data_IF_228718130830
#
_entry.id   IF_228718130830
#
_cell.length_a   1.000
_cell.length_b   1.000
_cell.length_c   1.000
_cell.angle_alpha   90.00
_cell.angle_beta   90.00
_cell.angle_gamma   90.00
#
_symmetry.space_group_name_H-M   'P 1'
#
loop_
_entity.id
_entity.type
_entity.pdbx_description
1 polymer ?
#
# COMPACT_ATOMS: atom_id res chain seq x y z
N UNK A 1 24.12 23.66 -17.78
CA UNK A 1 24.52 22.92 -16.09
C UNK A 1 23.25 22.46 -15.53
N UNK A 2 22.55 23.51 -15.09
CA UNK A 2 21.08 23.63 -14.40
C UNK A 2 20.07 22.62 -15.24
N UNK A 3 19.34 22.45 -16.40
CA UNK A 3 19.05 21.54 -17.26
C UNK A 3 19.66 20.44 -17.23
N UNK A 4 20.84 19.95 -16.89
CA UNK A 4 20.89 18.78 -17.31
C UNK A 4 21.03 18.08 -15.77
N UNK A 5 21.42 18.92 -14.54
CA UNK A 5 20.88 18.35 -13.08
C UNK A 5 19.28 18.05 -13.38
N UNK A 6 18.15 19.16 -13.72
CA UNK A 6 17.28 19.15 -13.38
C UNK A 6 16.46 17.79 -14.03
N UNK A 7 17.16 17.87 -15.28
CA UNK A 7 16.13 15.83 -15.87
C UNK A 7 16.92 15.07 -15.18
N UNK A 8 18.23 15.26 -14.64
CA UNK A 8 18.87 14.21 -14.06
C UNK A 8 17.89 13.86 -12.48
N UNK A 9 17.59 14.95 -11.95
CA UNK A 9 17.07 14.82 -10.63
C UNK A 9 15.35 14.58 -10.86
N UNK A 10 14.90 15.00 -11.82
CA UNK A 10 13.27 14.72 -12.20
C UNK A 10 13.24 13.06 -12.82
N UNK A 11 14.25 12.56 -13.55
CA UNK A 11 14.32 11.24 -13.84
C UNK A 11 14.93 10.24 -12.74
N UNK A 12 15.78 10.57 -11.75
CA UNK A 12 15.57 10.06 -10.52
C UNK A 12 14.60 10.10 -9.87
N UNK A 13 13.53 11.11 -9.75
CA UNK A 13 12.35 10.96 -8.55
C UNK A 13 11.36 10.20 -9.66
N UNK A 14 11.28 10.17 -11.24
CA UNK A 14 10.29 9.41 -11.56
C UNK A 14 10.81 7.80 -11.13
N UNK A 15 11.79 7.71 -11.65
CA UNK A 15 12.67 5.99 -11.00
C UNK A 15 11.92 5.70 -9.93
N UNK A 16 12.31 6.75 -8.89
CA UNK A 16 12.16 5.99 -7.59
C UNK A 16 10.72 6.42 -7.17
N UNK A 17 9.75 6.73 -8.16
CA UNK A 17 8.52 6.45 -7.67
C UNK A 17 7.86 5.37 -8.38
N UNK A 18 8.34 5.49 -9.13
CA UNK A 18 8.13 3.74 -9.96
C UNK A 18 8.49 2.83 -9.14
N UNK A 19 9.56 2.93 -8.68
CA UNK A 19 10.46 1.84 -7.15
C UNK A 19 9.41 1.42 -6.53
N UNK A 20 9.26 2.30 -5.46
CA UNK A 20 8.73 2.48 -4.67
C UNK A 20 6.69 2.45 -4.87
N UNK A 21 6.12 2.39 -6.08
CA UNK A 21 5.10 1.61 -5.95
C UNK A 21 4.93 0.04 -6.45
N UNK A 22 6.14 -0.55 -6.72
CA UNK A 22 6.64 -1.17 -7.01
C UNK A 22 6.51 -1.88 -5.53
N UNK A 23 7.40 -1.48 -5.05
CA UNK A 23 7.66 -1.72 -3.53
C UNK A 23 6.26 -2.71 -2.87
N UNK A 24 5.83 -0.96 -2.96
CA UNK A 24 3.94 -1.36 -2.44
C UNK A 24 3.64 -2.49 -2.97
N UNK A 25 3.48 -2.83 -4.15
CA UNK A 25 2.35 -3.67 -4.60
C UNK A 25 2.83 -5.41 -4.55
N UNK A 26 4.71 -4.99 -4.32
CA UNK A 26 4.98 -6.37 -4.12
C UNK A 26 4.87 -7.04 -2.62
N UNK A 27 4.54 -6.01 -1.69
CA UNK A 27 4.04 -6.37 -0.07
C UNK A 27 3.14 -7.01 -0.37
N UNK A 28 2.95 -8.81 -0.19
CA UNK A 28 2.00 -9.48 0.35
C UNK A 28 2.21 -10.03 1.51
N UNK A 29 0.47 -10.55 2.00
CA UNK A 29 0.44 -10.50 3.60
C UNK A 29 0.92 -12.15 3.61
N UNK A 30 0.69 -12.90 2.52
CA UNK A 30 1.64 -14.24 2.63
C UNK A 30 3.29 -14.55 3.20
N UNK A 31 3.69 -13.39 2.48
CA UNK A 31 5.46 -12.95 2.94
C UNK A 31 5.94 -13.10 4.23
N UNK A 32 5.01 -12.37 5.11
CA UNK A 32 4.92 -12.46 6.55
C UNK A 32 4.45 -13.39 7.74
N UNK A 33 5.36 -13.26 8.60
CA UNK A 33 4.88 -14.26 9.69
C UNK A 33 3.76 -14.52 10.00
N UNK A 34 3.28 -12.80 10.59
CA UNK A 34 1.65 -12.13 11.25
C UNK A 34 1.07 -11.45 10.21
N UNK A 35 0.07 -10.78 10.52
CA UNK A 35 -0.83 -9.85 9.73
C UNK A 35 -0.44 -9.08 10.58
N UNK A 36 -0.11 -8.42 11.34
CA UNK A 36 0.34 -7.46 12.51
C UNK A 36 2.00 -6.60 11.87
N UNK A 37 2.45 -7.85 11.16
CA UNK A 37 4.33 -7.84 10.69
C UNK A 37 3.71 -6.94 9.55
N UNK A 38 3.08 -7.58 8.80
CA UNK A 38 2.66 -7.34 7.21
C UNK A 38 1.82 -6.11 7.08
N UNK A 39 1.06 -5.15 8.47
CA UNK A 39 0.31 -4.30 8.03
C UNK A 39 1.20 -2.96 8.80
N UNK A 40 2.34 -3.23 9.69
CA UNK A 40 3.71 -2.40 9.76
C UNK A 40 4.36 -1.99 8.57
N UNK A 41 5.24 -3.05 7.89
CA UNK A 41 5.48 -3.00 6.98
C UNK A 41 4.77 -2.41 5.61
N UNK A 42 3.44 -2.50 5.04
CA UNK A 42 2.46 -1.68 4.45
C UNK A 42 2.68 -0.53 4.97
N UNK A 43 2.31 -0.34 6.17
CA UNK A 43 2.47 1.12 6.56
C UNK A 43 3.10 2.00 6.28
N UNK A 44 4.57 1.33 6.56
CA UNK A 44 5.91 2.29 6.23
C UNK A 44 6.27 2.33 4.45
N UNK A 45 5.64 1.50 3.78
CA UNK A 45 5.96 1.73 2.70
C UNK A 45 4.88 2.66 2.51
N UNK A 46 3.67 2.90 2.49
CA UNK A 46 2.57 4.09 2.26
C UNK A 46 3.45 5.65 2.82
N UNK A 47 3.85 5.28 4.05
CA UNK A 47 4.38 6.42 4.63
C UNK A 47 5.96 7.10 4.09
N UNK A 48 6.32 6.00 3.44
CA UNK A 48 7.64 6.76 2.32
C UNK A 48 6.89 7.00 1.03
N UNK A 49 5.82 6.67 0.58
CA UNK A 49 5.20 7.46 -0.69
C UNK A 49 5.16 8.97 -0.17
N UNK A 50 4.42 8.89 0.82
CA UNK A 50 3.93 10.51 1.54
C UNK A 50 5.41 11.22 1.63
N UNK A 51 6.44 10.74 1.91
CA UNK A 51 7.47 11.43 2.22
C UNK A 51 8.20 11.97 0.66
N UNK A 52 8.17 10.72 -0.07
CA UNK A 52 8.72 11.51 -1.53
C UNK A 52 7.71 12.22 -2.35
N UNK A 53 6.40 12.68 -1.82
CA UNK A 53 5.72 13.42 -2.53
C UNK A 53 4.48 12.89 -2.75
N UNK A 54 4.63 11.56 -3.48
CA UNK A 54 4.00 10.72 -3.89
C UNK A 54 2.55 10.40 -3.06
N UNK A 55 1.33 11.26 -2.86
CA UNK A 55 0.16 10.39 -2.39
C UNK A 55 -0.26 10.11 -3.35
N UNK A 56 -1.05 8.75 -2.97
CA UNK A 56 -1.94 7.85 -3.68
C UNK A 56 -3.02 8.50 -2.89
N UNK A 57 -4.36 8.55 -3.71
CA UNK A 57 -5.70 8.62 -3.28
C UNK A 57 -6.37 7.24 -2.75
N UNK A 58 -6.64 8.11 -1.36
CA UNK A 58 -7.43 6.86 -0.58
C UNK A 58 -8.06 5.61 -0.81
N UNK A 59 -8.69 5.57 -1.73
CA UNK A 59 -9.19 4.82 -2.88
C UNK A 59 -8.45 3.86 -3.72
N UNK A 60 -7.10 4.58 -3.72
CA UNK A 60 -5.91 3.03 -4.54
C UNK A 60 -5.61 2.55 -3.56
N UNK A 61 -5.08 3.04 -2.05
CA UNK A 61 -4.53 2.77 -1.12
C UNK A 61 -5.49 1.73 -0.46
N UNK A 62 -6.36 1.49 -0.40
CA UNK A 62 -7.55 0.50 -0.05
C UNK A 62 -7.45 -0.46 -0.74
N UNK A 63 -7.40 -0.52 -2.55
CA UNK A 63 -7.24 -1.42 -3.10
C UNK A 63 -6.26 -2.22 -3.13
N UNK A 64 -4.91 -1.55 -2.92
CA UNK A 64 -3.61 -1.85 -2.99
C UNK A 64 -3.65 -2.80 -1.72
N UNK A 65 -3.88 -2.24 -0.61
CA UNK A 65 -4.23 -3.47 0.42
C UNK A 65 -5.08 -4.48 0.58
N UNK A 66 -5.97 -4.35 -0.34
CA UNK A 66 -7.27 -5.48 -0.62
C UNK A 66 -6.47 -6.90 -0.92
N UNK A 67 -5.41 -6.16 -2.10
CA UNK A 67 -4.94 -6.86 -3.04
C UNK A 67 -3.77 -7.83 -2.89
N UNK A 68 -3.35 -7.22 -1.70
CA UNK A 68 -2.22 -7.36 -1.04
C UNK A 68 -2.42 -8.71 0.15
N UNK A 69 -3.96 -9.15 0.19
CA UNK A 69 -4.16 -10.38 1.09
C UNK A 69 -3.97 -11.64 0.41
N UNK A 70 -4.11 -12.77 0.72
CA UNK A 70 -4.19 -13.91 0.35
C UNK A 70 -5.29 -14.65 -0.09
N UNK A 71 -5.48 -15.16 -1.17
CA UNK A 71 -6.68 -15.74 -1.67
C UNK A 71 -7.79 -16.24 -0.61
N UNK A 72 -7.29 -17.07 0.88
CA UNK A 72 -7.59 -17.38 1.76
C UNK A 72 -8.51 -16.50 2.55
N UNK A 73 -8.18 -14.87 1.73
CA UNK A 73 -9.32 -13.74 2.83
C UNK A 73 -10.25 -13.08 1.36
N UNK A 74 -10.40 -14.09 0.93
CA UNK A 74 -11.19 -13.60 -0.80
C UNK A 74 -12.74 -13.26 0.05
N UNK A 75 -13.18 -13.80 1.26
CA UNK A 75 -14.48 -13.44 1.61
C UNK A 75 -14.58 -12.04 1.82
N UNK A 76 -13.37 -11.80 3.02
CA UNK A 76 -13.45 -10.59 3.55
C UNK A 76 -13.29 -9.69 2.28
N UNK A 77 -12.37 -9.86 1.62
CA UNK A 77 -11.81 -8.93 0.32
C UNK A 77 -13.40 -8.21 -0.32
N UNK A 78 -14.31 -9.72 -0.54
CA UNK A 78 -15.51 -9.42 -1.21
C UNK A 78 -16.59 -8.08 -0.49
N UNK A 79 -16.30 -8.52 0.67
CA UNK A 79 -17.24 -7.47 1.71
C UNK A 79 -16.96 -6.26 1.74
N UNK A 80 -15.45 -5.87 2.13
CA UNK A 80 -14.88 -4.75 2.12
C UNK A 80 -15.18 -4.25 0.57
N UNK A 81 -14.98 -4.35 -0.65
CA UNK A 81 -15.09 -4.08 -1.96
C UNK A 81 -16.15 -3.73 -1.91
N UNK A 82 -17.07 -3.70 -1.39
CA UNK A 82 -18.56 -3.68 -1.93
C UNK A 82 -19.17 -2.61 -0.93
N UNK A 83 -18.34 -2.05 -0.40
CA UNK A 83 -18.46 -0.84 0.65
C UNK A 83 -18.29 -0.02 0.66
N UNK A 84 -18.97 1.31 0.00
CA UNK A 84 -18.95 2.80 -0.59
C UNK A 84 -18.59 3.47 0.79
N UNK A 85 -16.91 3.85 0.35
CA UNK A 85 -16.27 5.26 1.11
C UNK A 85 -15.80 4.18 2.37
N UNK A 86 -15.24 3.00 1.94
CA UNK A 86 -14.49 2.46 3.10
C UNK A 86 -13.09 3.09 3.25
N UNK A 87 -12.85 3.65 4.35
CA UNK A 87 -11.62 4.26 4.56
C UNK A 87 -10.31 3.49 4.89
N UNK A 88 -9.54 4.26 4.62
CA UNK A 88 -8.17 3.20 5.26
C UNK A 88 -8.30 3.01 6.58
N UNK A 89 -8.48 3.38 7.58
CA UNK A 89 -8.33 3.66 9.30
C UNK A 89 -9.32 2.37 9.27
N UNK A 90 -10.14 2.24 8.44
CA UNK A 90 -11.81 1.27 9.13
C UNK A 90 -10.96 -0.22 8.58
N UNK A 91 -10.57 -0.39 7.44
CA UNK A 91 -9.78 -1.41 6.89
C UNK A 91 -8.90 -1.94 7.52
N UNK A 92 -7.98 -1.16 7.90
CA UNK A 92 -6.56 -1.87 9.05
C UNK A 92 -7.02 -2.26 10.22
N UNK A 93 -7.93 -1.46 10.48
CA UNK A 93 -9.21 -2.06 11.81
C UNK A 93 -9.21 -3.31 11.95
N UNK A 94 -9.89 -3.28 10.66
CA UNK A 94 -11.14 -4.56 10.24
C UNK A 94 -9.68 -6.16 10.41
N UNK A 95 -8.73 -5.66 9.11
CA UNK A 95 -7.91 -6.62 9.11
C UNK A 95 -6.96 -7.00 10.35
N UNK A 96 -6.99 -6.38 11.55
CA UNK A 96 -6.63 -6.84 12.83
C UNK A 96 -7.34 -7.42 13.38
N UNK A 97 -8.64 -7.51 13.03
CA UNK A 97 -9.81 -8.37 14.20
C UNK A 97 -9.92 -9.17 13.39
N UNK A 98 -10.22 -9.82 11.89
CA UNK A 98 -10.54 -10.67 11.07
C UNK A 98 -8.93 -11.98 11.32
N UNK A 99 -7.69 -11.61 11.87
CA UNK A 99 -6.92 -12.45 12.40
C UNK A 99 -7.12 -12.91 13.31
N UNK A 100 -8.01 -12.44 13.78
CA UNK A 100 -8.37 -12.70 15.41
C UNK A 100 -9.65 -13.61 15.82
N UNK A 101 -10.26 -14.18 14.48
CA UNK A 101 -11.44 -14.72 14.34
C UNK A 101 -10.72 -16.42 13.89
#
# INVERSE_FOLDING_TARGET
>A
MWTFLKTQYQQTNVVSHVLLHKQLNEIQMVSFPTTKAFLEAWQAANDNLLIAGLTLPEEVQVNVLLNALPDSWQSFVSQHSNTPNLKLTTLLTNIRQEDQI
#
